data_IF_525159498604
#
_entry.id   IF_525159498604
#
_cell.length_a   1.000
_cell.length_b   1.000
_cell.length_c   1.000
_cell.angle_alpha   90.00
_cell.angle_beta   90.00
_cell.angle_gamma   90.00
#
_symmetry.space_group_name_H-M   'P 1'
#
loop_
_entity.id
_entity.type
_entity.pdbx_description
1 polymer ?
#
# COMPACT_ATOMS: atom_id res chain seq x y z
N UNK A 1 22.35 13.77 -11.67
CA UNK A 1 22.49 12.85 -10.85
C UNK A 1 21.33 12.14 -10.47
N UNK A 2 20.65 11.17 -10.98
CA UNK A 2 19.17 10.52 -10.42
C UNK A 2 19.47 9.99 -9.06
N UNK A 3 18.66 10.37 -8.08
CA UNK A 3 18.49 9.71 -6.84
C UNK A 3 17.86 8.76 -6.70
N UNK A 4 17.98 7.42 -6.22
CA UNK A 4 17.80 6.01 -6.71
C UNK A 4 15.74 5.95 -6.98
N UNK A 5 14.92 7.15 -6.75
CA UNK A 5 13.74 7.42 -6.44
C UNK A 5 12.96 6.90 -7.94
N UNK A 6 12.57 5.43 -7.58
CA UNK A 6 11.92 4.76 -8.55
C UNK A 6 10.12 4.87 -9.46
N UNK A 7 10.00 5.04 -10.61
CA UNK A 7 9.05 5.16 -10.90
C UNK A 7 7.76 4.01 -10.23
N UNK A 8 8.14 3.21 -10.05
CA UNK A 8 7.31 1.87 -9.12
C UNK A 8 6.80 2.88 -8.24
N UNK A 9 7.39 3.21 -7.18
CA UNK A 9 7.38 3.93 -6.28
C UNK A 9 6.17 5.48 -6.21
N UNK A 10 6.23 5.83 -7.38
CA UNK A 10 5.28 6.56 -7.91
C UNK A 10 4.45 5.82 -8.59
N UNK A 11 4.56 4.61 -8.86
CA UNK A 11 2.99 4.14 -9.41
C UNK A 11 2.38 3.42 -8.30
N UNK A 12 2.99 2.78 -7.10
CA UNK A 12 2.49 2.03 -6.13
C UNK A 12 1.59 3.61 -4.66
N UNK A 13 2.23 4.61 -5.04
CA UNK A 13 1.61 6.16 -4.37
C UNK A 13 0.66 6.33 -5.01
N UNK A 14 0.17 6.89 -6.43
CA UNK A 14 -0.61 6.34 -6.97
C UNK A 14 -1.74 5.99 -7.04
N UNK A 15 -1.57 5.01 -6.48
CA UNK A 15 -2.92 3.83 -6.20
C UNK A 15 -2.89 3.24 -5.28
N UNK A 16 -2.57 4.12 -4.18
CA UNK A 16 -2.98 4.36 -3.00
C UNK A 16 -4.24 5.32 -2.88
N UNK A 17 -4.09 6.61 -3.57
CA UNK A 17 -5.38 7.27 -3.48
C UNK A 17 -6.21 7.31 -3.95
N UNK A 18 -6.70 5.92 -4.45
CA UNK A 18 -8.01 5.37 -5.04
C UNK A 18 -8.80 5.14 -3.75
N UNK A 19 -9.74 5.38 -3.18
CA UNK A 19 -10.24 5.63 -2.15
C UNK A 19 -10.28 3.92 -1.41
N UNK A 20 -9.51 4.20 -0.69
CA UNK A 20 -9.70 2.80 0.61
C UNK A 20 -11.34 2.55 1.29
N UNK A 21 -12.23 3.27 0.91
CA UNK A 21 -13.63 2.92 1.27
C UNK A 21 -14.42 1.94 -0.06
N UNK A 22 -14.15 1.33 -0.48
CA UNK A 22 -14.53 0.78 -1.70
C UNK A 22 -13.59 -0.59 -1.56
N UNK A 23 -12.61 -0.84 -0.31
CA UNK A 23 -11.96 -1.74 -0.65
C UNK A 23 -12.61 -3.32 -0.80
N UNK A 24 -13.22 -3.78 -0.95
CA UNK A 24 -13.78 -5.28 -1.29
C UNK A 24 -12.99 -6.29 0.09
N UNK A 25 -13.14 -6.22 1.16
CA UNK A 25 -12.41 -7.16 2.35
C UNK A 25 -12.73 -8.63 1.63
N UNK A 26 -12.40 -9.86 1.86
CA UNK A 26 -12.31 -10.95 1.87
C UNK A 26 -13.39 -11.49 2.42
N UNK A 27 -14.20 -12.63 1.61
CA UNK A 27 -15.62 -13.08 2.79
C UNK A 27 -15.24 -14.36 3.41
N UNK A 28 -13.72 -14.61 3.29
CA UNK A 28 -13.55 -15.55 4.51
C UNK A 28 -12.23 -15.43 5.29
N UNK A 29 -12.27 -16.22 6.23
CA UNK A 29 -10.68 -16.25 7.35
C UNK A 29 -9.64 -16.48 6.53
N UNK A 30 -8.44 -15.29 6.09
CA UNK A 30 -7.55 -16.25 5.91
C UNK A 30 -6.84 -16.82 6.67
N UNK A 31 -7.02 -17.38 7.63
CA UNK A 31 -6.30 -18.45 8.80
C UNK A 31 -7.28 -19.82 8.50
N UNK A 32 -8.36 -19.61 8.71
CA UNK A 32 -9.06 -20.48 8.60
C UNK A 32 -9.88 -21.35 7.72
N UNK A 33 -9.73 -20.27 6.54
CA UNK A 33 -10.52 -20.42 5.14
C UNK A 33 -12.44 -20.16 5.64
N UNK A 34 -12.65 -20.00 6.39
CA UNK A 34 -14.09 -20.02 6.89
C UNK A 34 -15.05 -18.73 6.99
N UNK A 35 -16.09 -18.84 6.36
CA UNK A 35 -17.00 -17.63 6.57
C UNK A 35 -17.14 -17.43 7.81
N UNK A 36 -18.45 -15.82 8.10
CA UNK A 36 -18.91 -15.94 9.41
C UNK A 36 -18.48 -14.52 9.66
N UNK A 37 -18.19 -14.71 10.94
CA UNK A 37 -18.13 -12.90 11.99
C UNK A 37 -16.59 -12.78 11.90
N UNK A 38 -16.09 -11.90 10.68
CA UNK A 38 -15.22 -11.53 10.61
C UNK A 38 -14.68 -10.31 10.77
N UNK A 39 -13.43 -10.16 11.44
CA UNK A 39 -13.06 -8.52 11.66
C UNK A 39 -11.71 -8.32 10.50
N UNK A 40 -12.30 -7.63 9.87
CA UNK A 40 -11.87 -6.43 8.40
C UNK A 40 -10.41 -5.93 8.94
N UNK A 41 -9.54 -5.92 8.34
CA UNK A 41 -8.23 -5.41 8.25
C UNK A 41 -8.24 -3.68 7.51
N UNK A 42 -7.65 -2.80 8.45
CA UNK A 42 -7.93 -1.60 7.71
C UNK A 42 -7.11 -1.34 6.38
N UNK A 43 -6.27 -1.80 6.43
CA UNK A 43 -4.81 -1.68 5.98
C UNK A 43 -4.89 -2.71 4.94
N UNK A 44 -5.47 -3.28 4.45
CA UNK A 44 -5.55 -4.68 3.38
C UNK A 44 -7.01 -5.58 3.48
N UNK A 45 -6.97 -6.55 2.22
CA UNK A 45 -8.66 -6.74 2.06
C UNK A 45 -8.67 -8.01 2.68
N UNK A 46 -8.18 -8.13 3.20
CA UNK A 46 -7.52 -9.89 4.81
C UNK A 46 -8.84 -9.50 6.05
N UNK A 47 -9.79 -10.70 5.81
CA UNK A 47 -10.34 -10.58 7.13
C UNK A 47 -10.13 -11.94 8.08
N UNK A 48 -10.76 -11.98 8.65
CA UNK A 48 -10.36 -12.70 10.39
C UNK A 48 -11.58 -12.83 11.03
N UNK A 49 -11.60 -13.98 11.51
CA UNK A 49 -12.25 -14.16 12.81
C UNK A 49 -11.55 -13.89 13.86
N UNK A 50 -11.86 -12.92 15.22
CA UNK A 50 -11.55 -13.18 15.93
C UNK A 50 -10.52 -13.85 16.79
N UNK A 51 -10.98 -14.97 17.35
CA UNK A 51 -10.43 -16.24 17.23
C UNK A 51 -9.07 -16.81 16.94
N UNK A 52 -9.32 -16.87 15.38
CA UNK A 52 -8.23 -16.71 14.61
C UNK A 52 -6.61 -15.82 15.21
N UNK A 53 -7.05 -14.64 15.10
CA UNK A 53 -6.06 -13.62 15.11
C UNK A 53 -5.43 -13.78 16.97
N UNK A 54 -6.54 -14.26 17.57
CA UNK A 54 -6.34 -14.44 19.53
C UNK A 54 -6.77 -13.03 20.09
N UNK A 55 -7.62 -12.38 19.42
CA UNK A 55 -8.79 -11.41 20.11
C UNK A 55 -9.94 -12.04 20.89
N UNK A 56 -10.25 -11.80 21.95
CA UNK A 56 -11.17 -12.00 22.56
C UNK A 56 -12.12 -11.26 22.44
N UNK A 57 -12.46 -10.20 21.96
CA UNK A 57 -13.46 -8.95 21.95
C UNK A 57 -13.46 -8.29 20.72
N UNK A 58 -14.00 -7.21 20.13
CA UNK A 58 -13.92 -6.37 18.41
C UNK A 58 -13.22 -5.53 19.25
N UNK A 59 -11.72 -5.34 18.89
CA UNK A 59 -10.79 -4.12 19.05
C UNK A 59 -11.59 -2.48 19.12
N UNK A 60 -11.23 -1.80 19.61
CA UNK A 60 -11.99 -0.74 19.42
C UNK A 60 -11.01 0.30 18.62
N UNK A 61 -11.37 1.20 17.58
CA UNK A 61 -11.04 1.55 16.74
C UNK A 61 -10.49 1.12 15.42
N UNK A 62 -9.70 1.77 15.09
CA UNK A 62 -8.86 1.39 13.71
C UNK A 62 -7.76 0.03 14.38
N UNK A 63 -8.01 -1.23 13.44
CA UNK A 63 -7.44 -2.59 13.65
C UNK A 63 -6.52 -3.00 12.28
N UNK A 64 -4.99 -3.20 11.84
CA UNK A 64 -4.54 -3.85 11.44
C UNK A 64 -4.12 -5.46 11.50
N UNK A 65 -4.18 -5.94 10.75
CA UNK A 65 -3.60 -7.76 10.85
C UNK A 65 -1.86 -7.85 11.02
N UNK A 66 -1.73 -8.80 11.70
CA UNK A 66 0.08 -8.71 11.51
C UNK A 66 0.82 -8.27 10.93
N UNK A 67 0.00 -8.98 9.42
CA UNK A 67 1.07 -9.20 8.20
C UNK A 67 1.04 -7.80 7.80
N UNK A 68 0.10 -6.59 7.96
CA UNK A 68 -0.28 -5.38 7.47
C UNK A 68 0.72 -4.47 8.60
N UNK A 69 1.09 -5.32 10.25
CA UNK A 69 1.67 -4.18 11.46
C UNK A 69 3.13 -4.24 10.99
N UNK A 70 3.70 -5.91 10.36
CA UNK A 70 4.56 -6.68 9.92
C UNK A 70 5.60 -5.68 8.60
N UNK A 71 4.08 -5.31 7.74
CA UNK A 71 4.80 -4.51 6.30
C UNK A 71 5.14 -3.49 6.99
N UNK A 72 4.26 -2.38 7.56
CA UNK A 72 4.94 -1.49 8.31
C UNK A 72 6.00 -1.11 9.42
N UNK A 73 6.65 -2.36 9.73
CA UNK A 73 7.41 -2.14 10.55
C UNK A 73 8.77 -2.19 9.61
N UNK A 74 8.90 -2.97 8.63
CA UNK A 74 9.55 -3.49 7.14
C UNK A 74 9.71 -1.97 7.20
N UNK A 75 8.91 -1.32 6.45
CA UNK A 75 8.86 0.10 5.57
C UNK A 75 9.18 0.67 6.41
N UNK A 76 9.33 1.21 7.83
CA UNK A 76 9.81 2.11 8.72
C UNK A 76 10.96 1.96 9.33
N UNK A 77 11.36 0.60 9.06
CA UNK A 77 12.71 0.13 9.06
C UNK A 77 13.84 0.51 7.55
N UNK A 78 13.09 0.93 6.53
CA UNK A 78 13.72 1.02 5.53
C UNK A 78 14.28 1.95 5.29
N UNK A 79 13.51 3.36 5.73
CA UNK A 79 13.80 4.98 6.08
C UNK A 79 14.88 5.26 6.20
N UNK A 80 15.74 4.79 7.15
CA UNK A 80 17.20 5.01 7.68
C UNK A 80 18.06 3.95 6.97
N UNK A 81 18.04 2.81 6.67
CA UNK A 81 19.47 2.33 5.33
C UNK A 81 19.93 3.18 4.65
N UNK A 82 21.44 2.46 3.92
CA UNK A 82 21.78 3.09 2.71
C UNK A 82 21.04 2.48 1.39
N UNK A 83 20.58 1.54 1.45
CA UNK A 83 19.60 1.79 0.14
C UNK A 83 18.59 2.12 0.11
N UNK A 84 17.97 2.76 1.27
CA UNK A 84 16.72 3.91 1.55
C UNK A 84 17.37 5.36 0.65
N UNK A 85 18.70 5.60 1.71
CA UNK A 85 19.04 7.04 1.08
C UNK A 85 19.62 6.60 0.05
N UNK A 86 19.79 6.05 -0.79
CA UNK A 86 19.97 5.59 -1.94
C UNK A 86 18.87 5.33 -3.02
N UNK A 87 18.21 5.04 -2.93
CA UNK A 87 16.55 5.06 -3.40
C UNK A 87 16.05 6.35 -3.21
N UNK A 88 16.68 7.33 -2.46
CA UNK A 88 16.38 8.97 -2.45
C UNK A 88 15.10 8.91 -1.13
N UNK A 89 14.42 8.28 -0.18
CA UNK A 89 14.11 8.25 0.87
C UNK A 89 14.94 8.91 2.20
N UNK A 90 14.95 10.00 2.41
CA UNK A 90 15.32 11.25 3.05
C UNK A 90 14.17 11.42 3.70
N UNK A 91 14.45 12.14 5.03
CA UNK A 91 13.55 12.38 5.82
C UNK A 91 13.71 14.03 5.44
N UNK A 92 12.02 14.60 5.57
CA UNK A 92 11.48 15.93 5.44
C UNK A 92 11.71 16.44 3.33
N UNK A 93 12.03 15.27 2.60
CA UNK A 93 12.27 15.22 1.31
C UNK A 93 10.57 14.31 1.32
N UNK A 94 10.07 14.92 0.20
CA UNK A 94 8.52 14.02 -0.73
C UNK A 94 9.51 13.18 -1.65
N UNK A 95 9.49 12.02 -1.46
CA UNK A 95 10.01 11.31 -3.03
C UNK A 95 9.16 11.31 -4.11
N UNK A 96 8.25 11.61 -3.77
CA UNK A 96 7.16 12.76 -5.47
C UNK A 96 7.94 13.38 -5.96
N UNK A 97 7.40 14.07 -4.73
CA UNK A 97 8.49 16.32 -5.56
C UNK A 97 9.70 15.36 -6.04
N UNK A 98 10.84 14.43 -5.56
CA UNK A 98 11.69 14.53 -6.30
C UNK A 98 11.66 13.89 -7.93
N UNK A 99 10.34 13.23 -7.69
CA UNK A 99 9.72 12.97 -9.50
C UNK A 99 9.31 13.27 -10.40
N UNK A 100 8.62 14.31 -9.60
CA UNK A 100 8.14 15.48 -10.76
C UNK A 100 9.18 16.69 -11.04
N UNK A 101 10.33 16.88 -10.42
CA UNK A 101 11.49 17.62 -10.98
C UNK A 101 12.34 16.69 -11.96
N UNK A 102 12.40 15.84 -12.33
CA UNK A 102 12.31 15.07 -13.54
C UNK A 102 11.98 15.54 -14.96
N UNK A 103 12.89 15.09 -15.96
CA UNK A 103 12.23 15.98 -17.49
C UNK A 103 10.90 14.34 -17.75
N UNK A 104 10.41 14.17 -16.88
CA UNK A 104 9.16 13.11 -17.51
C UNK A 104 7.76 13.90 -17.57
N UNK A 105 7.19 13.10 -18.71
CA UNK A 105 5.48 13.72 -18.67
C UNK A 105 4.55 12.73 -17.87
N UNK A 106 3.87 12.57 -16.83
CA UNK A 106 2.55 11.35 -16.61
C UNK A 106 1.58 11.56 -17.55
N UNK A 107 1.37 11.07 -17.95
CA UNK A 107 0.14 10.80 -19.07
C UNK A 107 -1.21 10.71 -18.16
N UNK A 108 -1.86 11.44 -17.67
CA UNK A 108 -3.24 11.52 -17.10
C UNK A 108 -4.60 10.83 -18.15
N UNK A 109 -4.88 9.14 -17.77
CA UNK A 109 -6.12 8.96 -18.85
C UNK A 109 -7.43 9.18 -18.12
N UNK A 110 -8.28 9.99 -18.73
CA UNK A 110 -9.43 9.36 -18.41
C UNK A 110 -10.69 7.92 -18.25
N UNK A 111 -11.14 8.64 -16.69
CA UNK A 111 -11.56 7.55 -15.97
C UNK A 111 -12.17 6.77 -16.62
N UNK A 112 -12.19 6.42 -18.15
CA UNK A 112 -13.16 6.01 -18.92
C UNK A 112 -12.35 5.06 -19.91
N UNK A 113 -11.57 3.93 -19.26
CA UNK A 113 -11.48 2.62 -19.45
C UNK A 113 -10.08 2.63 -20.59
N UNK A 114 -9.94 3.87 -21.47
CA UNK A 114 -8.59 3.10 -22.49
C UNK A 114 -7.27 3.83 -21.74
N UNK A 115 -6.66 3.37 -21.31
CA UNK A 115 -5.38 3.94 -21.16
C UNK A 115 -4.37 2.91 -20.52
N UNK A 116 -3.44 3.05 -22.23
CA UNK A 116 -2.29 2.07 -22.36
C UNK A 116 -1.19 2.20 -22.93
N UNK A 117 0.07 1.88 -22.58
CA UNK A 117 0.93 2.00 -23.82
C UNK A 117 0.50 1.84 -24.99
N UNK A 118 1.00 2.32 -26.59
CA UNK A 118 0.94 1.57 -27.49
C UNK A 118 1.67 0.74 -28.04
N UNK A 119 3.16 0.77 -27.31
CA UNK A 119 4.11 0.04 -27.56
C UNK A 119 4.36 -1.34 -26.44
N UNK A 120 3.24 -1.02 -25.25
CA UNK A 120 3.28 -2.47 -24.41
C UNK A 120 1.82 -3.40 -24.75
N UNK A 121 1.26 -3.09 -26.11
CA UNK A 121 0.14 -3.94 -26.94
C UNK A 121 0.88 -4.90 -27.40
#
# INVERSE_FOLDING_TARGET
MSNGVSLHELSVSLSKGRNMSNRQSDDLCSICSDGGELLLCDSCPRAFHRECVGFTTIPRGTWCCRYCENRQQRESSLAYNHNAIAAGRIDGIDPMEQIFTRSIRIATTPVTGFGGCALCR
#
